data_IF_629353881302
#
_entry.id   IF_629353881302
#
_cell.length_a   1.000
_cell.length_b   1.000
_cell.length_c   1.000
_cell.angle_alpha   90.00
_cell.angle_beta   90.00
_cell.angle_gamma   90.00
#
_symmetry.space_group_name_H-M   'P 1'
#
loop_
_entity.id
_entity.type
_entity.pdbx_description
1 polymer ?
#
# COMPACT_ATOMS: atom_id res chain seq x y z
N UNK A 1 -15.12 4.56 14.18
CA UNK A 1 -14.89 5.98 13.60
C UNK A 1 -14.66 5.44 11.84
N UNK A 2 -14.92 6.42 10.76
CA UNK A 2 -14.80 6.02 9.88
C UNK A 2 -13.91 7.62 8.95
N UNK A 3 -12.82 7.09 8.82
CA UNK A 3 -11.67 7.72 8.18
C UNK A 3 -12.13 8.31 6.85
N UNK A 4 -13.22 8.49 6.18
CA UNK A 4 -13.82 8.91 5.13
C UNK A 4 -13.85 10.64 5.50
N UNK A 5 -14.69 11.05 6.72
CA UNK A 5 -14.95 12.16 7.21
C UNK A 5 -13.46 12.88 7.60
N UNK A 6 -12.74 12.68 7.84
CA UNK A 6 -11.37 12.78 7.92
C UNK A 6 -10.39 13.92 6.57
N UNK A 7 -9.07 14.26 6.94
CA UNK A 7 -7.88 15.11 5.85
C UNK A 7 -7.29 13.82 5.60
N UNK A 8 -7.09 13.17 4.74
CA UNK A 8 -5.67 12.43 4.36
C UNK A 8 -4.42 13.56 4.74
N UNK A 9 -3.45 12.71 4.51
CA UNK A 9 -1.98 12.95 5.18
C UNK A 9 -1.67 13.28 3.71
N UNK A 10 -1.85 12.58 2.57
CA UNK A 10 -1.71 12.75 1.65
C UNK A 10 -2.81 12.23 0.50
N UNK A 11 -2.41 13.25 -0.83
CA UNK A 11 -3.45 12.51 -2.01
C UNK A 11 -2.32 12.37 -3.22
N UNK A 12 -2.84 11.11 -3.84
CA UNK A 12 -1.29 11.06 -4.88
C UNK A 12 -2.44 10.50 -6.10
N UNK A 13 -1.58 10.68 -7.01
CA UNK A 13 -2.39 10.71 -8.55
C UNK A 13 -2.02 9.02 -8.98
N UNK A 14 -2.67 8.04 -9.15
CA UNK A 14 -2.50 7.10 -9.76
C UNK A 14 -3.43 6.69 -10.87
N UNK A 15 -2.58 6.59 -11.85
CA UNK A 15 -2.74 6.98 -13.26
C UNK A 15 -4.12 7.36 -14.07
N UNK A 16 -4.03 8.69 -13.30
CA UNK A 16 -5.57 9.70 -13.34
C UNK A 16 -6.04 9.97 -12.27
N UNK A 17 -6.12 8.73 -11.11
CA UNK A 17 -6.88 8.45 -9.94
C UNK A 17 -6.27 9.31 -8.83
N UNK A 18 -7.24 9.99 -8.28
CA UNK A 18 -6.44 10.40 -6.69
C UNK A 18 -7.02 9.53 -5.98
N UNK A 19 -5.95 9.46 -5.05
CA UNK A 19 -6.11 8.02 -3.35
C UNK A 19 -5.64 8.96 -2.95
N UNK A 20 -6.54 9.20 -1.39
CA UNK A 20 -6.14 9.27 -0.26
C UNK A 20 -5.33 8.26 0.48
N UNK A 21 -4.33 9.24 1.04
CA UNK A 21 -3.31 8.58 1.89
C UNK A 21 -3.44 8.85 3.15
N UNK A 22 -4.03 7.69 4.12
CA UNK A 22 -4.00 7.54 5.68
C UNK A 22 -3.11 7.08 6.50
N UNK A 23 -1.66 7.76 7.18
CA UNK A 23 -1.04 7.25 7.74
C UNK A 23 -1.12 6.99 9.41
N UNK A 24 -0.02 6.36 10.15
CA UNK A 24 -0.47 6.33 11.74
C UNK A 24 -1.80 6.00 11.88
N UNK A 25 -2.43 5.35 11.61
CA UNK A 25 -4.20 5.40 12.08
C UNK A 25 -3.89 4.50 12.67
N UNK A 26 -4.32 4.57 14.18
CA UNK A 26 -4.72 3.45 15.49
C UNK A 26 -5.88 2.19 14.85
N UNK A 27 -5.30 1.35 15.70
CA UNK A 27 -6.17 0.22 15.23
C UNK A 27 -7.54 0.13 15.57
N UNK A 28 -7.48 0.69 17.02
CA UNK A 28 -8.87 0.98 17.31
C UNK A 28 -10.13 2.25 16.45
N UNK A 29 -9.38 2.84 15.79
CA UNK A 29 -9.99 3.52 14.61
C UNK A 29 -10.86 3.09 13.50
N UNK A 30 -10.26 2.01 12.91
CA UNK A 30 -10.34 1.02 11.48
C UNK A 30 -10.09 -0.14 12.33
N UNK A 31 -11.14 -0.55 12.13
CA UNK A 31 -11.59 -2.59 12.62
C UNK A 31 -10.61 -3.33 11.48
N UNK A 32 -10.34 -2.39 10.35
CA UNK A 32 -9.76 -3.51 9.17
C UNK A 32 -8.10 -3.72 9.68
N UNK A 33 -7.64 -2.80 10.46
CA UNK A 33 -6.05 -2.55 11.17
C UNK A 33 -6.18 -3.67 11.85
N UNK A 34 -7.05 -4.77 12.20
CA UNK A 34 -7.05 -5.47 13.27
C UNK A 34 -6.33 -6.71 12.98
N UNK A 35 -6.28 -6.43 11.45
CA UNK A 35 -5.93 -7.86 10.66
C UNK A 35 -4.83 -7.50 9.42
N UNK A 36 -4.25 -6.22 9.76
CA UNK A 36 -3.64 -6.19 8.65
C UNK A 36 -3.18 -4.65 9.22
N UNK A 37 -1.46 -4.68 8.63
CA UNK A 37 -0.93 -3.29 9.00
C UNK A 37 -1.49 -2.18 7.74
N UNK A 38 -1.63 -2.27 6.66
CA UNK A 38 -2.28 -1.60 5.81
C UNK A 38 -2.95 -2.21 4.46
N UNK A 39 -3.94 -1.60 4.40
CA UNK A 39 -5.33 -2.37 2.99
C UNK A 39 -5.13 -0.82 2.00
N UNK A 40 -5.12 -1.25 1.13
CA UNK A 40 -5.96 -0.27 -0.20
C UNK A 40 -7.35 -0.61 -0.80
N UNK A 41 -8.07 -0.04 -0.47
CA UNK A 41 -9.63 0.43 -0.68
C UNK A 41 -9.75 0.88 -2.52
N UNK A 42 -9.79 -0.21 -2.77
CA UNK A 42 -10.24 0.35 -4.47
C UNK A 42 -11.74 1.28 -4.84
N UNK A 43 -12.36 0.59 -3.96
CA UNK A 43 -14.00 1.31 -4.25
C UNK A 43 -13.84 3.03 -3.93
N UNK A 44 -13.51 3.01 -2.60
CA UNK A 44 -13.02 4.21 -2.04
C UNK A 44 -11.73 5.24 -2.37
N UNK A 45 -11.00 4.45 -3.19
CA UNK A 45 -9.53 5.15 -3.89
C UNK A 45 -8.66 5.55 -2.13
N UNK A 46 -8.47 4.40 -1.25
CA UNK A 46 -7.61 4.85 -0.08
C UNK A 46 -6.63 4.15 0.52
N UNK A 47 -6.20 4.05 0.93
CA UNK A 47 -4.58 3.14 1.19
C UNK A 47 -4.61 4.03 2.66
N UNK A 48 -4.71 2.93 3.87
CA UNK A 48 -4.89 3.25 5.30
C UNK A 48 -3.78 2.29 5.86
N UNK A 49 -2.53 2.83 6.25
CA UNK A 49 -1.77 2.48 6.85
C UNK A 49 -1.75 2.52 8.56
N UNK A 50 -1.83 1.47 9.27
CA UNK A 50 -1.57 1.33 10.88
C UNK A 50 -0.61 2.45 11.56
N UNK A 51 -0.58 2.94 12.94
CA UNK A 51 0.15 2.88 13.46
C UNK A 51 1.34 1.65 14.03
N UNK A 52 2.28 2.10 14.85
CA UNK A 52 2.80 1.44 15.33
C UNK A 52 2.14 0.66 16.38
N UNK A 53 2.10 -0.47 16.78
CA UNK A 53 1.52 -1.10 17.64
C UNK A 53 1.87 -1.15 18.86
N UNK A 54 1.42 -1.46 19.94
CA UNK A 54 2.29 -1.13 21.12
C UNK A 54 3.09 -2.19 21.80
N UNK A 55 3.09 -4.00 21.35
CA UNK A 55 3.49 -4.73 21.48
C UNK A 55 4.24 -5.22 20.49
N UNK A 56 4.84 -3.80 19.58
CA UNK A 56 5.33 -4.45 17.71
C UNK A 56 6.80 -4.59 18.46
N UNK A 57 7.39 -5.77 18.20
CA UNK A 57 8.93 -6.30 18.40
C UNK A 57 9.69 -5.63 17.17
N UNK A 58 9.25 -5.05 16.33
CA UNK A 58 10.30 -4.62 15.17
C UNK A 58 11.38 -3.72 15.68
N UNK A 59 12.42 -3.80 15.18
CA UNK A 59 13.59 -2.53 15.80
C UNK A 59 13.58 -1.67 14.69
N UNK A 60 12.84 -1.69 13.43
CA UNK A 60 13.05 -0.25 12.61
C UNK A 60 11.44 -0.30 12.48
N UNK A 61 10.25 0.31 12.69
CA UNK A 61 9.11 0.13 12.52
C UNK A 61 8.41 1.24 11.53
N UNK A 62 9.89 2.28 11.20
CA UNK A 62 9.84 3.29 9.97
C UNK A 62 10.57 3.07 8.73
N UNK A 63 11.22 1.72 8.75
CA UNK A 63 11.49 1.50 7.18
C UNK A 63 9.92 0.01 7.12
N UNK A 64 9.66 -0.30 8.33
CA UNK A 64 8.65 -1.56 7.80
C UNK A 64 7.41 -0.83 7.07
N UNK A 65 7.06 0.75 7.78
CA UNK A 65 5.77 1.27 7.80
C UNK A 65 6.20 1.67 6.49
N UNK A 66 7.03 2.17 5.76
CA UNK A 66 7.46 2.35 4.57
C UNK A 66 7.59 1.81 3.49
N UNK A 67 7.42 0.36 3.59
CA UNK A 67 7.18 -0.66 2.94
C UNK A 67 5.88 -1.46 2.95
N UNK A 68 5.24 -1.20 3.82
CA UNK A 68 4.02 -1.36 4.10
C UNK A 68 3.04 -0.47 2.93
N UNK A 69 3.43 0.92 3.17
CA UNK A 69 2.90 1.83 2.09
C UNK A 69 3.07 1.27 0.70
N UNK A 70 4.29 1.20 0.31
CA UNK A 70 4.82 0.73 -1.16
C UNK A 70 3.94 -0.24 -1.40
N UNK A 71 4.00 -1.09 -0.44
CA UNK A 71 2.68 -2.51 -1.02
C UNK A 71 1.56 -1.85 -1.45
N UNK A 72 0.94 -1.13 -0.87
CA UNK A 72 -0.56 -0.45 -0.64
C UNK A 72 -0.45 0.48 -1.70
N UNK A 73 0.36 0.78 -2.14
CA UNK A 73 0.97 1.91 -3.47
C UNK A 73 0.43 1.23 -4.71
N UNK A 74 1.52 0.09 -4.78
CA UNK A 74 1.66 -1.00 -5.49
C UNK A 74 0.13 -1.85 -6.28
N UNK A 75 -0.81 -2.14 -5.23
CA UNK A 75 -1.92 -2.52 -5.12
C UNK A 75 -2.38 -1.74 -6.19
N UNK A 76 -2.70 -0.04 -5.69
CA UNK A 76 -3.77 0.77 -6.60
C UNK A 76 -2.78 1.14 -7.18
N UNK A 77 -1.97 0.79 -8.02
CA UNK A 77 -1.79 0.86 -9.74
C UNK A 77 -2.03 -0.35 -10.40
N UNK A 78 -2.18 -1.72 -9.89
CA UNK A 78 -2.71 -2.52 -10.42
C UNK A 78 -3.92 -2.55 -10.45
N UNK A 79 -4.87 -2.00 -9.36
CA UNK A 79 -6.32 -1.99 -9.43
C UNK A 79 -6.44 -0.60 -10.83
N UNK A 80 -6.15 -0.07 -10.77
CA UNK A 80 -6.01 1.39 -11.92
C UNK A 80 -5.81 0.50 -13.37
N UNK A 81 -4.81 -0.07 -13.16
CA UNK A 81 -4.27 -0.46 -14.55
C UNK A 81 -5.23 -1.71 -15.17
N UNK A 82 -6.60 -1.84 -14.49
CA UNK A 82 -7.42 -3.11 -14.49
C UNK A 82 -7.22 -4.26 -14.39
N UNK A 83 -6.00 -4.50 -13.38
CA UNK A 83 -5.51 -6.18 -12.90
C UNK A 83 -6.37 -6.25 -11.62
N UNK A 84 -7.87 -5.72 -11.20
CA UNK A 84 -9.13 -5.80 -10.49
C UNK A 84 -9.39 -6.62 -10.12
N UNK A 85 -9.15 -8.03 -10.16
CA UNK A 85 -10.14 -9.06 -9.93
C UNK A 85 -10.57 -10.12 -10.89
N UNK A 86 -10.27 -9.66 -11.85
CA UNK A 86 -10.67 -10.43 -13.16
C UNK A 86 -9.16 -10.99 -13.96
N UNK A 87 -8.19 -11.24 -13.42
CA UNK A 87 -6.80 -11.33 -14.09
C UNK A 87 -6.14 -12.82 -14.63
N UNK A 88 -5.37 -12.70 -15.83
CA UNK A 88 -4.61 -13.29 -15.79
C UNK A 88 -4.11 -14.42 -14.75
N UNK A 89 -3.83 -13.65 -13.61
CA UNK A 89 -2.97 -14.23 -12.60
C UNK A 89 -3.05 -15.98 -12.46
N UNK A 90 -4.49 -16.20 -12.15
CA UNK A 90 -5.20 -17.41 -11.80
C UNK A 90 -4.27 -18.14 -10.32
N UNK A 91 -4.45 -16.93 -9.42
CA UNK A 91 -4.75 -17.27 -7.98
C UNK A 91 -5.76 -17.35 -7.46
N UNK A 92 -6.18 -18.25 -6.96
CA UNK A 92 -7.83 -18.31 -6.78
C UNK A 92 -7.70 -17.70 -5.04
N UNK A 93 -8.56 -17.03 -4.87
CA UNK A 93 -9.30 -16.12 -3.76
C UNK A 93 -7.94 -14.79 -3.17
N UNK A 94 -7.15 -14.39 -4.56
CA UNK A 94 -6.33 -13.02 -4.60
C UNK A 94 -6.62 -12.62 -5.72
N UNK A 95 -6.57 -11.44 -5.33
CA UNK A 95 -7.09 -9.98 -7.28
C UNK A 95 -5.84 -9.72 -7.12
N UNK A 96 -4.34 -9.44 -6.32
CA UNK A 96 -3.00 -9.93 -7.11
C UNK A 96 -2.51 -10.74 -6.18
N UNK A 97 -1.46 -11.65 -7.23
CA UNK A 97 -0.25 -12.59 -6.01
C UNK A 97 0.40 -11.14 -5.90
N UNK A 98 0.32 -12.03 -4.55
CA UNK A 98 0.83 -11.25 -3.22
C UNK A 98 2.23 -11.65 -3.48
N UNK A 99 2.60 -11.86 -3.59
CA UNK A 99 4.35 -12.10 -3.73
C UNK A 99 4.72 -11.14 -4.71
N UNK A 100 4.23 -11.06 -5.61
CA UNK A 100 4.46 -9.96 -6.72
C UNK A 100 4.73 -8.63 -6.22
N UNK A 101 3.48 -8.73 -5.45
CA UNK A 101 3.07 -6.85 -5.32
C UNK A 101 4.34 -7.27 -3.98
N UNK A 102 4.71 -7.79 -3.14
CA UNK A 102 5.71 -8.06 -2.16
C UNK A 102 7.03 -7.95 -2.77
N UNK A 103 7.48 -8.57 -3.76
CA UNK A 103 8.80 -8.16 -4.38
C UNK A 103 8.80 -7.08 -5.13
N UNK A 104 7.98 -6.58 -5.61
CA UNK A 104 7.93 -5.17 -6.33
C UNK A 104 7.98 -4.34 -5.37
N UNK A 105 7.68 -4.11 -3.94
CA UNK A 105 7.36 -2.86 -2.82
C UNK A 105 9.35 -3.29 -1.65
N UNK A 106 9.57 -4.38 -2.16
CA UNK A 106 10.45 -5.07 -1.16
C UNK A 106 11.57 -3.94 -2.55
N UNK A 107 11.69 -4.34 -3.39
CA UNK A 107 13.21 -3.93 -4.48
C UNK A 107 13.01 -2.92 -5.42
N UNK A 108 11.74 -2.20 -5.15
CA UNK A 108 11.29 -1.37 -6.03
C UNK A 108 12.77 -0.10 -5.76
N UNK A 109 12.93 0.37 -4.48
CA UNK A 109 13.67 1.65 -4.19
C UNK A 109 15.74 0.52 -4.86
N UNK A 110 15.76 -0.08 -4.55
CA UNK A 110 16.88 -0.78 -5.25
C UNK A 110 17.14 -0.98 -6.81
N UNK A 111 15.70 -1.23 -7.21
CA UNK A 111 15.96 -1.12 -8.66
C UNK A 111 16.00 0.66 -9.47
N UNK A 112 15.42 1.23 -8.60
CA UNK A 112 15.31 2.97 -8.64
C UNK A 112 16.83 3.27 -8.69
N UNK A 113 17.56 3.02 -7.74
CA UNK A 113 19.07 3.22 -7.41
C UNK A 113 20.26 2.86 -8.53
N UNK A 114 19.42 1.59 -8.91
CA UNK A 114 20.21 1.56 -10.55
C UNK A 114 20.04 2.33 -11.44
N UNK A 115 18.77 2.28 -12.01
CA UNK A 115 18.55 2.99 -12.81
C UNK A 115 19.39 4.67 -12.74
N UNK A 116 18.98 4.84 -11.83
CA UNK A 116 19.64 6.26 -11.73
C UNK A 116 21.18 6.42 -11.82
N UNK A 117 21.56 5.43 -11.16
CA UNK A 117 23.14 5.12 -11.15
C UNK A 117 23.44 5.13 -12.56
N UNK A 118 22.85 4.17 -13.89
CA UNK A 118 23.36 3.46 -14.99
C UNK A 118 22.78 4.93 -15.92
N UNK A 119 22.18 5.93 -15.45
CA UNK A 119 21.69 7.00 -16.72
C UNK A 119 20.10 6.50 -17.08
N UNK A 120 19.45 5.65 -16.68
CA UNK A 120 18.33 4.84 -17.42
C UNK A 120 17.29 5.43 -16.81
N UNK A 121 17.07 6.28 -15.47
CA UNK A 121 15.91 7.11 -15.67
C UNK A 121 16.73 8.81 -14.83
#
# INVERSE_FOLDING_TARGET
>A
MNYVETEPDRVVNVLGTPYAIYVDVPAADDELLEACDGYCDKSTKRIVIAEKPKENELGDWESYRRYVLRHEVVHAFLFESGHGGNTTWDIPGEEHPEHMVEWIAMQFPKILKVYQEIGAI
#
